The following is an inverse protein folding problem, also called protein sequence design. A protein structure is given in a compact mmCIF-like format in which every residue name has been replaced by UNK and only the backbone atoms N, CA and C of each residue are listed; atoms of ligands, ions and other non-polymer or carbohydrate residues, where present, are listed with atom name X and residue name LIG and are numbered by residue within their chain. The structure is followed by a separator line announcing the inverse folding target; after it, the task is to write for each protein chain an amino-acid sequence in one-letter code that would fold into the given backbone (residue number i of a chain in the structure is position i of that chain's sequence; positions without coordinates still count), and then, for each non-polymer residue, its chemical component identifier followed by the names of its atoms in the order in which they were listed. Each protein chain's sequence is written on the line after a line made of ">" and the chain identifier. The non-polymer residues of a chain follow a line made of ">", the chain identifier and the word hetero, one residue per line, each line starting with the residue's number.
data_IF_751884343372
#
_entry.id   IF_751884343372
#
_cell.length_a   1.000
_cell.length_b   1.000
_cell.length_c   1.000
_cell.angle_alpha   90.00
_cell.angle_beta   90.00
_cell.angle_gamma   90.00
#
_symmetry.space_group_name_H-M   'P 1'
#
loop_
_entity.id
_entity.type
_entity.pdbx_description
1 polymer ?
#
# COMPACT_ATOMS: atom_id res chain seq x y z
N UNK A 1 5.99 -16.17 -8.37
CA UNK A 1 6.44 -14.97 -8.17
C UNK A 1 6.31 -14.48 -6.57
N UNK A 2 7.12 -13.71 -6.15
CA UNK A 2 6.90 -13.07 -4.72
C UNK A 2 6.03 -12.46 -4.46
N UNK A 3 5.50 -12.21 -3.04
CA UNK A 3 4.46 -11.74 -2.81
C UNK A 3 5.01 -10.09 -2.65
N UNK A 4 3.83 -8.97 -3.09
CA UNK A 4 3.90 -7.78 -2.62
C UNK A 4 3.01 -6.81 -1.92
N UNK A 5 3.64 -5.93 -1.00
CA UNK A 5 2.91 -4.94 -0.59
C UNK A 5 2.27 -3.96 -1.28
N UNK A 6 1.07 -3.69 -1.64
CA UNK A 6 0.66 -2.70 -2.32
C UNK A 6 0.12 -1.17 -1.19
N UNK A 7 0.68 -0.38 -1.69
CA UNK A 7 0.63 0.87 -0.89
C UNK A 7 -0.66 1.47 -0.90
N UNK A 8 -1.22 2.67 -0.60
CA UNK A 8 -2.34 3.15 -0.71
C UNK A 8 -2.63 4.35 -2.05
N UNK A 9 -1.40 5.04 -2.21
CA UNK A 9 -1.56 5.87 -3.38
C UNK A 9 -1.45 4.79 -4.74
N UNK A 10 -0.94 3.60 -4.46
CA UNK A 10 -1.02 2.62 -5.78
C UNK A 10 -2.70 2.48 -6.11
N UNK A 11 -3.35 2.89 -5.26
CA UNK A 11 -4.95 2.29 -5.56
C UNK A 11 -5.61 3.51 -5.68
N UNK A 12 -5.36 4.80 -5.11
CA UNK A 12 -5.44 6.41 -5.18
C UNK A 12 -5.45 6.40 -6.61
N UNK A 13 -4.28 6.26 -6.82
CA UNK A 13 -3.55 7.05 -8.35
C UNK A 13 -3.88 6.31 -9.44
N UNK A 14 -4.40 4.88 -9.35
CA UNK A 14 -5.11 3.70 -9.96
C UNK A 14 -6.55 4.03 -10.37
N UNK A 15 -7.04 3.69 -9.12
CA UNK A 15 -8.05 4.00 -9.84
C UNK A 15 -9.36 5.62 -9.99
N UNK A 16 -8.09 6.65 -9.53
CA UNK A 16 -8.63 7.88 -9.79
C UNK A 16 -8.35 8.22 -10.92
N UNK A 17 -6.86 7.42 -12.08
CA UNK A 17 -6.39 8.40 -12.34
C UNK A 17 -5.90 9.83 -12.38
N UNK A 18 -5.44 9.76 -11.08
CA UNK A 18 -4.76 11.37 -11.14
C UNK A 18 -3.60 11.26 -11.29
N UNK A 19 -2.56 10.47 -11.78
CA UNK A 19 -1.32 10.65 -12.29
C UNK A 19 -1.49 10.01 -13.37
N UNK A 20 0.05 11.22 -14.19
CA UNK A 20 0.29 11.02 -15.41
C UNK A 20 0.30 9.54 -15.87
N UNK A 21 1.54 8.74 -15.18
CA UNK A 21 1.97 7.74 -15.33
C UNK A 21 0.83 6.51 -15.39
N UNK A 22 0.25 5.59 -16.30
CA UNK A 22 0.04 4.82 -15.90
C UNK A 22 0.03 3.59 -15.16
N UNK A 23 1.22 3.11 -14.78
CA UNK A 23 1.89 1.90 -14.01
C UNK A 23 0.55 1.31 -12.76
N UNK A 24 0.17 2.81 -11.92
CA UNK A 24 -0.54 2.76 -11.11
C UNK A 24 -1.80 1.74 -11.28
N UNK A 25 -2.20 1.95 -12.49
CA UNK A 25 -3.96 1.64 -13.59
C UNK A 25 -2.99 0.43 -13.38
N UNK A 26 -1.90 -0.23 -14.37
CA UNK A 26 -1.51 -1.02 -15.24
C UNK A 26 -1.88 -2.39 -13.84
N UNK A 27 -1.45 -2.01 -12.66
CA UNK A 27 -1.17 -2.75 -11.66
C UNK A 27 -2.47 -3.18 -11.19
N UNK A 28 -3.87 -2.46 -11.26
CA UNK A 28 -5.07 -2.91 -10.64
C UNK A 28 -5.84 -3.61 -11.99
N UNK A 29 -5.38 -3.42 -13.33
CA UNK A 29 -6.14 -4.05 -14.34
C UNK A 29 -5.10 -5.63 -14.16
N UNK A 30 -3.86 -5.55 -13.93
CA UNK A 30 -3.40 -7.11 -13.67
C UNK A 30 -4.00 -7.65 -12.44
N UNK A 31 -4.67 -7.32 -11.58
CA UNK A 31 -4.89 -7.88 -10.21
C UNK A 31 -6.53 -8.24 -10.92
N UNK A 32 -6.85 -7.40 -11.60
CA UNK A 32 -8.48 -7.34 -11.95
C UNK A 32 -8.61 -8.94 -13.33
N UNK A 33 -7.69 -8.99 -13.57
CA UNK A 33 -7.48 -9.88 -15.07
C UNK A 33 -6.22 -11.18 -14.13
N UNK A 34 -6.36 -11.54 -13.08
CA UNK A 34 -5.49 -12.53 -12.12
C UNK A 34 -3.56 -12.66 -12.56
N UNK A 35 -3.55 -11.66 -13.64
CA UNK A 35 -2.31 -11.68 -13.72
C UNK A 35 -1.27 -11.43 -12.82
N UNK A 36 -1.62 -10.56 -11.93
CA UNK A 36 -1.20 -10.47 -10.06
C UNK A 36 -2.02 -11.67 -9.00
N UNK A 37 -1.40 -11.97 -8.50
CA UNK A 37 -1.60 -12.75 -7.46
C UNK A 37 -1.84 -12.93 -6.18
N UNK A 38 -0.31 -12.73 -5.91
CA UNK A 38 0.33 -12.47 -4.83
C UNK A 38 0.45 -11.34 -3.97
N UNK A 39 -0.24 -10.33 -4.07
CA UNK A 39 0.07 -8.68 -3.63
C UNK A 39 -1.24 -8.90 -2.78
N UNK A 40 -0.69 -7.91 -1.47
CA UNK A 40 -1.07 -7.96 -0.11
C UNK A 40 -1.09 -5.87 0.52
N UNK A 41 -2.31 -5.69 0.84
CA UNK A 41 -2.02 -4.80 1.37
C UNK A 41 -2.71 -4.39 3.24
N UNK A 42 -2.70 -3.36 3.85
CA UNK A 42 -2.31 -3.44 5.28
C UNK A 42 -4.10 -2.52 5.09
N UNK A 43 -4.89 -2.91 6.35
CA UNK A 43 -5.79 -1.99 6.84
C UNK A 43 -5.68 -0.59 6.89
N UNK A 44 -4.76 -0.32 7.43
CA UNK A 44 -4.51 0.99 7.05
C UNK A 44 -4.51 1.71 5.92
N UNK A 45 -3.92 1.06 5.19
CA UNK A 45 -4.21 1.78 3.90
C UNK A 45 -5.26 1.62 3.31
N UNK A 46 -6.57 1.02 3.60
CA UNK A 46 -7.69 0.70 2.96
C UNK A 46 -8.45 2.04 4.00
N UNK A 47 -8.36 2.43 5.44
CA UNK A 47 -8.53 3.39 5.83
C UNK A 47 -8.02 4.68 5.19
N UNK A 48 -6.72 4.75 5.06
CA UNK A 48 -6.13 6.13 4.83
C UNK A 48 -7.12 5.85 2.95
N UNK A 49 -7.45 5.10 2.02
CA UNK A 49 -8.13 5.14 0.94
C UNK A 49 -9.14 5.63 1.19
N UNK A 50 -10.13 5.18 2.39
CA UNK A 50 -11.82 5.90 2.38
C UNK A 50 -10.72 7.55 2.82
N UNK A 51 -10.07 8.39 3.77
CA UNK A 51 -9.91 9.39 4.46
C UNK A 51 -9.50 10.36 3.04
N UNK A 52 -8.65 9.78 2.28
CA UNK A 52 -7.66 10.41 0.88
C UNK A 52 -9.12 10.48 0.03
N UNK A 53 -9.99 9.56 -0.33
CA UNK A 53 -11.17 9.89 -1.68
C UNK A 53 -12.41 10.73 -1.06
N UNK A 54 -12.81 10.67 -0.07
CA UNK A 54 -13.90 10.71 0.47
C UNK A 54 -13.66 12.74 0.83
N UNK A 55 -12.23 13.14 0.85
CA UNK A 55 -11.60 14.72 1.43
C UNK A 55 -11.30 15.28 -0.28
N UNK A 56 -11.50 14.90 -1.30
CA UNK A 56 -10.65 15.20 -2.67
C UNK A 56 -11.48 16.49 -2.73
N UNK A 57 -11.03 17.50 -3.79
CA UNK A 57 -11.72 18.61 -4.40
C UNK A 57 -13.11 18.25 -4.54
N UNK A 58 -14.50 18.62 -4.60
CA UNK A 58 -15.62 18.97 -4.97
C UNK A 58 -15.66 17.78 -6.24
N UNK A 59 -15.09 18.39 -7.57
CA UNK A 59 -14.91 17.28 -8.67
C UNK A 59 -14.44 15.96 -8.56
N UNK A 60 -13.75 15.50 -7.90
CA UNK A 60 -12.89 14.48 -7.42
C UNK A 60 -13.89 13.64 -6.52
N UNK A 61 -14.25 14.19 -5.43
CA UNK A 61 -14.61 13.63 -4.29
C UNK A 61 -15.43 12.48 -4.37
N UNK A 62 -15.32 11.33 -3.64
CA UNK A 62 -16.34 9.91 -3.79
C UNK A 62 -17.09 10.34 -2.51
N UNK A 63 -18.64 10.23 -2.43
CA UNK A 63 -18.90 9.68 -1.64
C UNK A 63 -18.80 8.55 -0.95
N UNK A 64 -18.90 8.14 0.68
CA UNK A 64 -18.37 7.53 1.59
C UNK A 64 -19.09 6.15 0.81
N UNK A 65 -20.25 5.85 0.68
CA UNK A 65 -20.40 4.90 -0.12
C UNK A 65 -19.45 3.94 -1.54
N UNK A 66 -19.26 5.41 -2.28
CA UNK A 66 -18.45 5.07 -3.19
C UNK A 66 -17.18 4.56 -3.09
N UNK A 67 -16.81 4.97 -2.03
CA UNK A 67 -15.46 5.07 -1.26
C UNK A 67 -15.22 2.90 -1.29
N UNK A 68 -16.52 3.06 -0.43
CA UNK A 68 -16.61 1.54 0.29
C UNK A 68 -16.95 0.93 -0.80
N UNK A 69 -17.45 0.96 -2.02
CA UNK A 69 -17.62 0.39 -2.61
C UNK A 69 -16.67 -0.28 -4.11
N UNK A 70 -15.62 0.77 -4.06
CA UNK A 70 -14.20 0.20 -4.92
C UNK A 70 -13.43 -0.04 -3.78
N UNK A 71 -13.37 -0.10 -2.60
CA UNK A 71 -12.59 -1.14 -1.95
C UNK A 71 -13.28 -2.48 -1.81
N UNK A 72 -14.40 -2.46 -1.99
CA UNK A 72 -14.77 -3.73 -1.55
C UNK A 72 -14.33 -4.84 -3.35
N UNK A 73 -14.06 -4.08 -4.47
CA UNK A 73 -14.85 -4.36 -5.13
C UNK A 73 -12.66 -4.87 -6.01
N UNK A 74 -12.27 -3.85 -5.57
CA UNK A 74 -10.70 -3.55 -6.36
C UNK A 74 -9.83 -3.99 -4.94
N UNK A 75 -10.14 -4.25 -3.74
CA UNK A 75 -9.30 -4.34 -2.56
C UNK A 75 -9.69 -5.72 -1.84
N UNK A 76 -10.94 -5.51 -1.21
CA UNK A 76 -11.09 -7.09 -0.47
C UNK A 76 -11.48 -7.80 -1.07
N UNK A 77 -12.26 -7.76 -2.53
CA UNK A 77 -11.99 -9.23 -3.17
C UNK A 77 -11.10 -9.87 -4.04
N UNK A 78 -9.68 -8.86 -3.65
CA UNK A 78 -8.38 -9.49 -4.83
C UNK A 78 -7.43 -9.42 -4.07
N UNK A 79 -7.57 -9.11 -2.81
CA UNK A 79 -6.01 -8.92 -1.86
C UNK A 79 -6.18 -9.52 -0.55
N UNK A 80 -5.52 -9.98 -0.27
CA UNK A 80 -5.32 -10.20 1.31
C UNK A 80 -5.09 -8.71 1.85
N UNK A 81 -5.89 -8.60 2.89
CA UNK A 81 -6.05 -7.93 4.06
C UNK A 81 -5.34 -8.02 4.87
N UNK A 82 -3.94 -7.15 5.53
CA UNK A 82 -2.89 -7.79 6.61
C UNK A 82 -3.13 -6.68 7.65
N UNK A 83 -2.55 -6.98 8.53
CA UNK A 83 -2.62 -5.91 10.10
C UNK A 83 -1.17 -6.31 10.55
N UNK A 84 -0.73 -5.73 11.67
CA UNK A 84 0.25 -5.86 12.82
C UNK A 84 -0.33 -6.24 14.24
N UNK A 85 -0.87 -7.54 14.81
CA UNK A 85 -1.59 -7.74 15.78
C UNK A 85 -0.91 -6.37 17.00
N UNK A 86 -2.18 -6.25 18.02
CA UNK A 86 -1.77 -5.43 19.18
C UNK A 86 -0.63 -5.97 19.72
N UNK A 87 -0.45 -6.89 20.36
CA UNK A 87 0.09 -7.70 21.20
C UNK A 87 1.71 -7.60 20.74
N UNK A 88 1.69 -7.59 19.52
CA UNK A 88 3.45 -7.46 18.65
C UNK A 88 3.85 -6.04 18.55
N UNK A 89 2.18 -5.34 18.47
CA UNK A 89 2.70 -3.62 18.10
C UNK A 89 3.60 -2.67 19.04
N UNK A 90 3.07 -3.08 20.48
CA UNK A 90 3.86 -2.45 21.53
C UNK A 90 4.92 -2.69 21.66
N UNK A 91 5.58 -3.67 21.16
CA UNK A 91 7.01 -4.16 21.43
C UNK A 91 7.59 -3.67 19.92
N UNK A 92 7.43 -3.84 18.96
CA UNK A 92 7.58 -2.52 17.61
C UNK A 92 7.61 -1.16 18.00
N UNK A 93 6.79 -0.52 18.35
CA UNK A 93 6.71 0.73 18.55
C UNK A 93 7.83 1.20 19.77
N UNK A 94 8.11 0.46 20.87
CA UNK A 94 9.12 0.49 21.49
C UNK A 94 10.59 0.56 20.78
N UNK A 95 10.39 -0.74 20.36
CA UNK A 95 11.85 -0.38 18.55
C UNK A 95 11.84 0.74 18.19
N UNK A 96 11.19 1.02 17.79
CA UNK A 96 11.36 2.21 16.75
C UNK A 96 11.58 3.28 17.58
N UNK A 97 11.29 3.74 18.59
CA UNK A 97 11.91 4.72 19.29
C UNK A 97 12.86 4.29 19.42
N UNK A 98 13.41 3.43 20.16
CA UNK A 98 14.91 3.18 19.93
C UNK A 98 16.00 3.67 18.90
N UNK A 99 14.98 3.25 17.78
CA UNK A 99 15.90 3.74 16.76
C UNK A 99 15.63 5.20 15.72
N UNK A 100 15.25 5.82 16.88
CA UNK A 100 14.80 7.45 16.77
C UNK A 100 14.17 7.93 15.58
N UNK A 101 13.11 6.80 15.29
CA UNK A 101 11.77 7.00 14.37
C UNK A 101 11.23 8.18 14.84
N UNK A 102 10.54 9.31 13.80
CA UNK A 102 10.19 10.20 14.31
C UNK A 102 9.33 10.81 13.54
N UNK A 103 7.92 11.39 13.86
CA UNK A 103 6.67 12.02 12.92
C UNK A 103 6.36 11.33 12.19
N UNK A 104 5.74 11.97 11.18
CA UNK A 104 5.16 11.08 10.02
C UNK A 104 5.78 9.36 9.67
N UNK A 105 6.95 8.96 9.58
CA UNK A 105 7.77 8.18 9.50
C UNK A 105 7.42 7.15 10.13
N UNK A 106 6.55 6.96 11.61
CA UNK A 106 6.35 5.71 12.09
C UNK A 106 5.29 4.78 10.98
N UNK A 107 4.35 5.66 10.13
CA UNK A 107 3.50 5.11 9.70
C UNK A 107 4.03 4.54 8.41
N UNK A 108 5.15 4.66 7.83
CA UNK A 108 6.08 4.08 6.56
C UNK A 108 6.83 3.33 7.08
N UNK A 109 7.13 3.07 8.73
CA UNK A 109 7.77 1.95 8.64
C UNK A 109 6.73 0.85 9.56
N UNK A 110 5.29 1.13 10.00
CA UNK A 110 4.72 0.34 10.56
C UNK A 110 4.15 -0.34 9.38
N UNK A 111 3.94 0.05 7.94
CA UNK A 111 3.33 -1.04 6.25
C UNK A 111 4.67 -1.75 6.25
N UNK A 112 5.84 -1.05 6.50
CA UNK A 112 7.51 -1.79 6.45
C UNK A 112 6.98 -3.19 6.95
N UNK A 113 6.87 -3.20 8.30
CA UNK A 113 6.82 -3.91 9.21
C UNK A 113 5.77 -4.92 8.61
N UNK A 114 4.59 -4.49 8.73
CA UNK A 114 3.42 -5.21 8.38
C UNK A 114 3.75 -6.31 7.13
N UNK A 115 4.26 -5.83 5.51
CA UNK A 115 4.92 -5.93 4.74
C UNK A 115 5.55 -7.26 4.65
N UNK A 116 6.88 -7.13 5.62
CA UNK A 116 7.70 -8.29 6.18
C UNK A 116 7.09 -9.35 6.93
N UNK A 117 6.30 -8.81 8.23
CA UNK A 117 5.66 -10.41 8.64
C UNK A 117 4.39 -11.18 7.47
N UNK A 118 3.87 -10.13 6.45
CA UNK A 118 3.50 -10.86 5.44
C UNK A 118 4.05 -11.88 4.49
N UNK A 119 5.24 -11.52 5.42
CA UNK A 119 6.39 -12.14 3.55
C UNK A 119 6.40 -11.85 2.63
N UNK A 120 6.14 -10.60 2.50
CA UNK A 120 6.15 -9.90 1.28
C UNK A 120 7.93 -9.28 0.72
N UNK A 121 8.09 -9.43 -0.06
CA UNK A 121 9.58 -9.19 -0.74
C UNK A 121 9.84 -7.93 -1.58
N UNK A 122 8.83 -7.04 -1.46
CA UNK A 122 8.31 -5.83 -2.20
C UNK A 122 7.22 -5.03 -1.61
N UNK A 123 7.57 -3.81 -0.99
CA UNK A 123 6.79 -2.86 -1.09
C UNK A 123 6.88 -1.86 -2.44
N UNK A 124 5.62 -1.43 -3.18
CA UNK A 124 5.30 -0.90 -4.27
C UNK A 124 4.76 0.19 -3.71
N UNK A 125 5.15 1.20 -3.86
CA UNK A 125 4.57 2.79 -3.90
C UNK A 125 5.46 3.90 -4.48
N UNK A 126 4.45 5.01 -4.82
CA UNK A 126 5.22 6.20 -4.98
C UNK A 126 5.75 6.61 -4.24
N UNK A 127 5.21 6.69 -2.85
CA UNK A 127 6.58 7.16 -1.92
C UNK A 127 7.89 6.89 -1.78
N UNK A 128 8.68 5.98 -2.67
CA UNK A 128 10.00 5.12 -2.66
C UNK A 128 10.98 5.65 -1.90
N UNK A 129 10.98 6.81 -1.55
CA UNK A 129 12.35 7.33 -0.68
C UNK A 129 11.91 7.61 0.70
N UNK A 130 11.09 7.80 1.26
CA UNK A 130 9.87 7.80 2.55
C UNK A 130 10.57 5.97 3.10
N UNK A 131 9.87 5.33 2.18
CA UNK A 131 9.69 3.60 2.61
C UNK A 131 11.58 3.14 2.93
N UNK A 132 12.37 3.94 1.72
CA UNK A 132 13.56 3.35 1.48
C UNK A 132 14.40 3.91 3.14
N UNK A 133 13.80 4.82 4.28
CA UNK A 133 14.09 5.18 5.15
C UNK A 133 14.20 4.16 6.32
N UNK A 134 13.01 3.30 6.19
CA UNK A 134 12.63 2.16 6.81
C UNK A 134 12.56 1.03 6.22
N UNK A 135 13.19 1.20 5.24
CA UNK A 135 12.71 -0.37 4.43
C UNK A 135 14.14 -1.69 5.31
N UNK A 136 13.40 -2.73 5.41
CA UNK A 136 13.77 -3.91 6.13
C UNK A 136 14.20 -4.69 5.14
N UNK A 137 15.74 -5.34 5.52
CA UNK A 137 16.29 -6.66 5.21
C UNK A 137 15.65 -7.44 4.64
N UNK A 138 15.62 -7.54 3.04
CA UNK A 138 15.32 -8.62 2.19
C UNK A 138 14.11 -7.95 1.00
N UNK A 139 13.37 -6.60 1.83
CA UNK A 139 12.59 -6.04 1.49
C UNK A 139 12.68 -4.87 0.19
N UNK A 140 12.36 -5.18 -1.30
CA UNK A 140 12.88 -4.07 -2.02
C UNK A 140 12.01 -2.82 -2.35
N UNK A 141 12.07 -1.76 -1.95
CA UNK A 141 10.97 -0.56 -1.99
C UNK A 141 11.04 0.08 -3.77
N UNK A 142 9.69 -0.36 -4.38
CA UNK A 142 9.51 -0.22 -5.77
C UNK A 142 8.78 0.54 -5.97
N UNK A 143 8.77 1.38 -6.81
CA UNK A 143 7.75 2.32 -7.57
C UNK A 143 7.06 1.41 -8.48
N UNK A 144 5.65 2.10 -8.84
CA UNK A 144 4.91 1.00 -9.39
C UNK A 144 5.45 1.17 -10.74
N UNK A 145 6.35 1.89 -11.51
CA UNK A 145 6.51 1.68 -12.70
C UNK A 145 7.72 0.56 -12.68
N UNK A 146 8.49 0.58 -11.73
CA UNK A 146 9.75 -0.66 -11.52
C UNK A 146 8.96 -1.93 -11.05
N UNK A 147 7.73 -1.80 -10.55
CA UNK A 147 7.33 -2.97 -10.32
C UNK A 147 6.27 -3.70 -11.68
N UNK A 148 6.25 -2.80 -12.56
CA UNK A 148 5.23 -3.27 -13.93
C UNK A 148 6.57 -3.68 -14.74
N UNK A 149 7.69 -3.25 -14.83
CA UNK A 149 8.52 -3.48 -15.39
C UNK A 149 9.25 -5.12 -15.37
N UNK A 150 9.41 -5.34 -14.21
CA UNK A 150 9.78 -6.70 -13.44
C UNK A 150 8.84 -7.52 -13.97
N UNK A 151 7.52 -7.64 -13.70
CA UNK A 151 6.47 -8.43 -13.78
C UNK A 151 6.25 -8.31 -15.95
N UNK A 152 6.57 -7.71 -16.52
CA UNK A 152 6.10 -7.67 -17.81
C UNK A 152 6.64 -9.05 -18.19
#
# INVERSE_FOLDING_TARGET
>A
MKKAFLDTNVFVSGLLEVSADSACRDILVALGNRRLRFCVTAWHCCLEFFSVTTRLPPDYRLSPQAAVALLTEHIFNRLEVVDLPVEDAVAWLKNQAASEIRGGLIYDAHLAQIAARAGCAAVVTQNAADFRQVALPGIEILTPRQFMDRIA
#
